data_IF_430775117582
#
_entry.id   IF_430775117582
#
_cell.length_a   1.000
_cell.length_b   1.000
_cell.length_c   1.000
_cell.angle_alpha   90.00
_cell.angle_beta   90.00
_cell.angle_gamma   90.00
#
_symmetry.space_group_name_H-M   'P 1'
#
loop_
_entity.id
_entity.type
_entity.pdbx_description
1 polymer ?
#
# COMPACT_ATOMS: atom_id res chain seq x y z
N UNK A 1 -17.76 16.24 15.25
CA UNK A 1 -17.69 15.55 15.86
C UNK A 1 -19.53 14.57 15.80
N UNK A 2 -19.54 13.41 15.31
CA UNK A 2 -20.87 12.53 14.53
C UNK A 2 -21.95 12.96 16.21
N UNK A 3 -23.19 13.47 15.96
CA UNK A 3 -23.98 13.80 17.08
C UNK A 3 -24.55 12.30 17.36
N UNK A 4 -25.08 12.54 19.02
CA UNK A 4 -26.06 11.49 19.16
C UNK A 4 -27.11 11.14 18.60
N UNK A 5 -27.84 10.41 18.16
CA UNK A 5 -29.20 10.56 17.64
C UNK A 5 -30.26 10.49 18.75
N UNK A 6 -31.33 11.69 19.53
CA UNK A 6 -31.98 11.13 19.82
C UNK A 6 -33.18 11.12 18.87
N UNK A 7 -33.87 10.14 20.10
CA UNK A 7 -35.28 9.54 19.80
C UNK A 7 -36.27 10.49 19.88
N UNK A 8 -37.19 10.92 18.63
CA UNK A 8 -38.13 12.04 18.55
C UNK A 8 -39.26 11.13 20.08
N UNK A 9 -39.93 12.41 20.74
CA UNK A 9 -41.15 11.67 21.65
C UNK A 9 -42.17 12.08 20.74
N UNK A 10 -43.52 11.38 20.97
CA UNK A 10 -44.65 11.53 20.50
C UNK A 10 -45.43 12.75 20.69
N UNK A 11 -46.11 13.93 20.14
CA UNK A 11 -46.73 14.61 21.11
C UNK A 11 -47.73 14.21 22.10
N UNK A 12 -48.43 15.01 23.33
CA UNK A 12 -49.04 14.57 24.06
C UNK A 12 -50.62 15.22 23.73
N UNK A 13 -51.52 14.13 23.15
CA UNK A 13 -52.77 14.09 22.81
C UNK A 13 -53.44 15.08 23.80
N UNK A 14 -54.06 16.25 23.05
CA UNK A 14 -54.92 17.05 23.90
C UNK A 14 -56.28 17.00 22.83
N UNK A 15 -57.55 16.59 23.06
CA UNK A 15 -58.47 16.28 22.33
C UNK A 15 -59.89 17.48 23.16
N UNK A 16 -59.20 18.01 23.76
CA UNK A 16 -60.49 18.73 24.66
C UNK A 16 -60.89 20.00 23.52
N UNK A 17 -60.26 20.75 22.71
CA UNK A 17 -60.96 21.90 21.37
C UNK A 17 -60.43 21.10 20.07
N UNK A 18 -61.45 21.76 19.08
CA UNK A 18 -60.74 21.36 17.84
C UNK A 18 -59.74 22.25 17.17
N UNK A 19 -59.67 23.07 17.93
CA UNK A 19 -57.75 23.85 17.54
C UNK A 19 -56.73 22.80 18.20
N UNK A 20 -57.42 22.50 19.17
CA UNK A 20 -56.36 21.51 20.17
C UNK A 20 -56.26 20.03 19.27
N UNK A 21 -56.73 19.82 18.28
CA UNK A 21 -57.10 18.75 18.03
C UNK A 21 -56.09 18.63 16.25
N UNK A 22 -56.68 20.03 15.44
CA UNK A 22 -55.71 20.27 14.58
C UNK A 22 -54.30 20.96 14.87
N UNK A 23 -53.93 20.92 16.19
CA UNK A 23 -52.30 21.48 16.31
C UNK A 23 -51.67 19.73 16.94
N UNK A 24 -52.30 19.23 17.62
CA UNK A 24 -52.12 17.67 17.49
C UNK A 24 -51.85 16.71 16.36
N UNK A 25 -52.82 17.09 15.38
CA UNK A 25 -52.38 16.69 13.78
C UNK A 25 -51.49 17.56 13.20
N UNK A 26 -50.90 18.40 13.45
CA UNK A 26 -49.54 18.87 12.76
C UNK A 26 -48.30 18.71 13.66
N UNK A 27 -48.24 18.84 14.41
CA UNK A 27 -47.78 17.74 15.67
C UNK A 27 -47.60 16.30 15.40
N UNK A 28 -48.25 15.60 14.84
CA UNK A 28 -47.68 14.36 14.90
C UNK A 28 -47.59 14.22 13.82
N UNK A 29 -48.25 14.94 12.84
CA UNK A 29 -47.38 14.63 11.01
C UNK A 29 -45.57 14.90 11.38
N UNK A 30 -45.35 16.13 11.83
CA UNK A 30 -43.71 16.47 12.35
C UNK A 30 -43.18 15.49 13.24
N UNK A 31 -44.04 14.76 13.98
CA UNK A 31 -43.17 13.59 15.03
C UNK A 31 -43.10 12.66 13.69
N UNK A 32 -43.83 11.88 12.56
CA UNK A 32 -43.77 11.12 11.73
C UNK A 32 -42.24 11.85 10.76
N UNK A 33 -42.35 12.71 10.15
CA UNK A 33 -41.63 13.43 9.44
C UNK A 33 -39.65 13.13 10.08
N UNK A 34 -39.83 13.63 11.73
CA UNK A 34 -38.88 13.32 12.29
C UNK A 34 -38.44 11.99 12.68
N UNK A 35 -39.22 11.13 12.86
CA UNK A 35 -39.28 9.82 13.34
C UNK A 35 -38.46 9.03 11.51
N UNK A 36 -39.14 9.43 10.56
CA UNK A 36 -38.61 8.79 9.01
C UNK A 36 -36.96 9.21 9.23
N UNK A 37 -36.57 10.72 9.24
CA UNK A 37 -35.66 11.11 9.19
C UNK A 37 -34.46 10.33 10.17
N UNK A 38 -34.67 10.30 11.66
CA UNK A 38 -34.26 9.58 12.42
C UNK A 38 -34.14 7.96 12.02
N UNK A 39 -34.91 7.20 11.23
CA UNK A 39 -35.04 5.79 11.40
C UNK A 39 -33.64 5.82 9.62
N UNK A 40 -33.55 6.55 8.49
CA UNK A 40 -32.84 6.81 7.92
C UNK A 40 -31.66 7.46 8.37
N UNK A 41 -31.22 7.86 9.48
CA UNK A 41 -29.68 8.37 9.86
C UNK A 41 -29.38 6.99 10.82
N UNK A 42 -29.97 6.15 11.21
CA UNK A 42 -29.92 5.26 12.05
C UNK A 42 -29.52 4.37 11.30
N UNK A 43 -30.48 3.74 10.26
CA UNK A 43 -29.86 2.86 8.60
C UNK A 43 -28.48 3.15 8.35
N UNK A 44 -28.38 4.41 7.70
CA UNK A 44 -26.90 5.08 7.18
C UNK A 44 -25.80 3.98 8.65
N UNK A 45 -25.83 4.99 9.64
CA UNK A 45 -25.14 4.52 10.55
C UNK A 45 -24.56 2.70 10.99
N UNK A 46 -25.64 2.19 10.54
CA UNK A 46 -25.81 0.90 10.41
C UNK A 46 -24.90 0.41 9.27
N UNK A 47 -25.33 0.92 8.31
CA UNK A 47 -24.46 0.42 6.87
C UNK A 47 -23.11 0.81 7.02
N UNK A 48 -22.41 2.27 7.56
CA UNK A 48 -21.21 2.66 7.93
C UNK A 48 -20.44 1.82 9.02
N UNK A 49 -21.14 0.58 9.76
CA UNK A 49 -20.86 0.02 10.73
C UNK A 49 -20.74 -1.52 10.18
N UNK A 50 -21.38 -1.83 9.01
CA UNK A 50 -21.00 -2.84 7.98
C UNK A 50 -19.75 -2.78 7.44
N UNK A 51 -19.87 -1.36 6.71
CA UNK A 51 -18.99 -1.03 5.65
C UNK A 51 -17.51 -1.29 6.58
N UNK A 52 -17.39 -0.84 7.68
CA UNK A 52 -15.91 -0.61 8.71
C UNK A 52 -15.51 -2.31 8.91
N UNK A 53 -16.60 -3.03 9.32
CA UNK A 53 -16.56 -4.62 9.86
C UNK A 53 -15.81 -5.20 8.23
N UNK A 54 -16.12 -4.75 7.47
CA UNK A 54 -15.77 -5.66 5.73
C UNK A 54 -14.46 -4.74 5.37
N UNK A 55 -13.72 -4.13 6.05
CA UNK A 55 -13.05 -3.07 5.35
C UNK A 55 -11.55 -3.51 6.78
N UNK A 56 -11.85 -3.47 7.90
CA UNK A 56 -11.11 -4.30 8.93
C UNK A 56 -10.55 -6.09 8.37
N UNK A 57 -9.26 -5.86 8.41
CA UNK A 57 -8.64 -7.32 8.44
C UNK A 57 -9.10 -8.56 9.32
N UNK A 58 -9.45 -9.16 8.98
CA UNK A 58 -10.09 -10.60 9.83
C UNK A 58 -9.34 -10.99 11.51
N UNK A 59 -7.82 -10.18 11.67
CA UNK A 59 -7.20 -10.83 12.48
C UNK A 59 -7.38 -9.36 13.60
N UNK A 60 -8.41 -8.52 13.30
CA UNK A 60 -8.76 -7.80 13.85
C UNK A 60 -9.97 -7.70 14.93
N UNK A 61 -10.88 -8.47 14.12
CA UNK A 61 -12.06 -9.26 14.80
C UNK A 61 -12.54 -9.21 15.73
N UNK A 62 -11.34 -9.87 16.89
CA UNK A 62 -11.75 -9.90 18.16
C UNK A 62 -12.04 -8.42 19.16
N UNK A 63 -11.61 -7.47 18.30
CA UNK A 63 -11.80 -5.48 18.69
C UNK A 63 -12.56 -5.01 18.29
N UNK A 64 -13.34 -5.90 17.61
CA UNK A 64 -14.81 -5.33 17.30
C UNK A 64 -15.76 -6.23 17.76
N UNK A 65 -15.52 -6.64 18.17
CA UNK A 65 -16.73 -7.77 19.25
C UNK A 65 -17.65 -7.32 19.93
N UNK A 66 -19.33 -7.29 20.00
CA UNK A 66 -19.47 -6.65 20.76
C UNK A 66 -20.56 -5.23 20.89
N UNK A 67 -19.42 -4.24 19.40
CA UNK A 67 -19.99 -3.20 19.72
C UNK A 67 -20.99 -2.87 18.63
N UNK A 68 -22.06 -2.04 19.21
CA UNK A 68 -23.39 -2.00 18.36
C UNK A 68 -23.47 -0.54 17.01
N UNK A 69 -22.33 0.26 18.24
CA UNK A 69 -22.36 2.15 17.89
C UNK A 69 -21.18 1.98 17.05
N UNK A 70 -21.02 2.53 15.36
CA UNK A 70 -19.90 3.19 14.49
C UNK A 70 -19.00 3.59 15.19
N UNK A 71 -19.21 4.85 16.06
CA UNK A 71 -18.68 5.43 16.65
C UNK A 71 -17.92 4.93 17.73
N UNK A 72 -18.17 4.15 18.24
CA UNK A 72 -17.38 3.53 19.36
C UNK A 72 -16.89 2.36 18.82
N UNK A 73 -16.55 1.96 17.67
CA UNK A 73 -15.86 0.90 16.76
C UNK A 73 -14.96 1.44 16.48
N UNK A 74 -15.07 2.26 15.54
CA UNK A 74 -13.77 3.32 15.28
C UNK A 74 -13.23 4.32 16.39
N UNK A 75 -13.56 4.67 17.22
CA UNK A 75 -12.70 5.10 18.38
C UNK A 75 -11.89 3.51 19.20
N UNK A 76 -12.33 2.68 19.09
CA UNK A 76 -11.43 1.73 19.60
C UNK A 76 -10.52 1.09 18.74
N UNK A 77 -11.09 0.58 17.07
CA UNK A 77 -10.28 0.54 16.56
C UNK A 77 -9.12 1.40 16.41
N UNK A 78 -9.31 2.73 16.48
CA UNK A 78 -7.70 4.01 16.14
C UNK A 78 -7.26 3.71 17.72
N UNK A 79 -8.05 3.49 18.90
CA UNK A 79 -7.12 3.14 19.91
C UNK A 79 -6.20 2.15 19.87
N UNK A 80 -6.36 0.83 19.57
CA UNK A 80 -5.87 -0.85 19.34
C UNK A 80 -5.01 -0.87 18.09
N UNK A 81 -5.87 -0.41 17.05
CA UNK A 81 -4.93 -0.68 15.40
C UNK A 81 -3.93 0.48 15.32
N UNK A 82 -4.71 1.16 15.13
CA UNK A 82 -3.71 2.43 14.87
C UNK A 82 -2.26 2.98 15.68
N UNK A 83 -1.03 2.78 14.94
CA UNK A 83 0.14 2.84 15.52
C UNK A 83 0.46 4.26 16.19
N UNK A 84 0.57 4.47 17.30
CA UNK A 84 0.59 5.39 18.32
C UNK A 84 2.07 6.54 17.16
N UNK A 85 1.33 7.98 17.10
CA UNK A 85 2.79 8.99 16.55
C UNK A 85 4.22 9.00 16.55
N UNK A 86 4.57 7.58 17.81
CA UNK A 86 5.79 6.73 18.64
C UNK A 86 5.99 5.45 17.82
N UNK A 87 5.07 4.79 17.75
CA UNK A 87 5.35 3.42 17.22
C UNK A 87 5.54 3.62 15.40
N UNK A 88 4.57 4.79 14.67
CA UNK A 88 4.72 5.36 13.43
C UNK A 88 6.37 5.81 12.84
N UNK A 89 6.40 6.49 14.02
CA UNK A 89 7.89 7.32 13.88
C UNK A 89 8.52 6.34 13.76
N UNK A 90 8.70 5.35 14.96
CA UNK A 90 9.76 3.94 14.87
C UNK A 90 9.78 2.84 13.73
N UNK A 91 8.69 3.21 13.29
CA UNK A 91 8.52 2.54 11.58
C UNK A 91 9.02 3.10 10.78
N UNK A 92 8.81 4.34 10.48
CA UNK A 92 9.26 4.85 9.23
C UNK A 92 10.79 5.34 9.57
N UNK A 93 11.47 5.32 10.40
CA UNK A 93 13.09 5.19 11.09
C UNK A 93 13.51 3.71 10.86
N UNK A 94 13.02 2.45 10.81
CA UNK A 94 13.16 1.25 10.66
C UNK A 94 12.48 0.75 9.31
N UNK A 95 11.91 1.49 8.76
CA UNK A 95 12.37 1.24 6.95
C UNK A 95 12.99 2.45 6.45
N UNK A 96 13.35 3.63 6.65
CA UNK A 96 14.41 4.49 6.32
C UNK A 96 15.82 3.28 6.89
N UNK A 97 16.29 2.93 7.48
CA UNK A 97 17.26 2.49 7.90
C UNK A 97 17.65 0.97 6.94
N UNK A 98 16.64 0.16 6.50
CA UNK A 98 16.58 -0.98 5.88
C UNK A 98 16.94 -0.08 4.21
N UNK A 99 15.67 0.69 4.17
CA UNK A 99 16.40 2.13 2.40
C UNK A 99 17.77 2.31 2.33
N UNK A 100 18.57 2.14 3.19
CA UNK A 100 20.03 3.06 2.85
C UNK A 100 20.85 1.38 2.36
N UNK A 101 20.26 0.70 2.45
CA UNK A 101 21.11 -0.36 1.67
C UNK A 101 20.48 -0.57 0.13
N UNK A 102 21.30 -0.76 -0.92
CA UNK A 102 21.18 -1.14 -2.22
C UNK A 102 20.31 -2.29 -2.08
N UNK A 103 19.36 -2.20 -2.90
CA UNK A 103 18.69 -3.63 -3.19
C UNK A 103 18.88 -4.88 -4.29
N UNK A 104 18.52 -6.00 -4.17
CA UNK A 104 18.92 -6.69 -5.31
C UNK A 104 18.15 -5.96 -6.87
N UNK A 105 19.15 -6.45 -8.13
CA UNK A 105 18.78 -5.66 -9.13
C UNK A 105 17.35 -5.63 -9.59
N UNK A 106 16.44 -6.56 -9.36
CA UNK A 106 14.96 -6.92 -9.32
C UNK A 106 13.77 -6.24 -8.51
N UNK A 107 14.51 -5.59 -7.64
CA UNK A 107 13.85 -4.60 -6.87
C UNK A 107 13.88 -3.26 -7.07
N UNK A 108 15.55 -2.58 -7.78
CA UNK A 108 15.50 -1.84 -7.45
C UNK A 108 14.24 -0.29 -7.79
N UNK A 109 13.44 -0.50 -8.86
CA UNK A 109 12.42 0.30 -8.87
C UNK A 109 11.24 0.42 -7.79
N UNK A 110 11.46 -0.57 -7.15
CA UNK A 110 10.44 -0.64 -6.34
C UNK A 110 11.38 0.11 -4.91
N UNK A 111 11.97 -0.12 -4.95
CA UNK A 111 13.18 0.65 -3.92
C UNK A 111 13.21 2.00 -4.17
N UNK A 112 13.39 2.31 -5.79
CA UNK A 112 13.19 3.95 -5.72
C UNK A 112 11.90 4.45 -5.53
N UNK A 113 10.80 4.17 -5.68
CA UNK A 113 9.32 4.32 -5.59
C UNK A 113 9.38 4.62 -3.88
N UNK A 114 9.91 3.48 -3.60
CA UNK A 114 9.96 2.90 -1.67
C UNK A 114 10.42 4.67 -0.89
N UNK A 115 11.67 5.01 -1.70
CA UNK A 115 12.52 6.52 -1.19
C UNK A 115 11.84 7.69 -1.50
N UNK A 116 11.03 7.74 -2.50
CA UNK A 116 9.65 9.14 -2.58
C UNK A 116 8.78 8.51 -1.86
N UNK A 117 8.11 7.91 -1.56
CA UNK A 117 7.24 7.55 -0.44
C UNK A 117 7.91 7.60 1.00
N UNK A 118 9.14 6.80 1.39
CA UNK A 118 8.91 7.50 2.40
C UNK A 118 9.43 8.85 3.31
N UNK A 119 10.41 9.57 1.88
CA UNK A 119 10.83 10.68 1.90
C UNK A 119 9.39 11.81 2.33
N UNK A 120 8.42 11.30 1.64
CA UNK A 120 7.35 12.07 1.66
C UNK A 120 6.52 12.03 3.53
N UNK A 121 6.40 11.07 3.33
CA UNK A 121 5.96 10.45 5.32
C UNK A 121 6.81 10.88 6.25
N UNK A 122 8.29 10.92 6.17
CA UNK A 122 8.80 11.20 6.89
C UNK A 122 9.17 12.77 6.98
N UNK A 123 8.69 13.54 6.05
CA UNK A 123 8.50 15.23 6.07
C UNK A 123 7.21 15.37 6.84
N UNK A 124 6.43 14.39 6.53
CA UNK A 124 4.90 14.97 6.74
C UNK A 124 5.07 14.89 8.34
N UNK A 125 5.77 13.86 9.21
CA UNK A 125 6.50 13.95 10.74
C UNK A 125 7.29 14.53 11.25
N UNK A 126 7.96 15.75 9.93
CA UNK A 126 9.02 16.21 10.38
C UNK A 126 10.14 15.81 11.45
N UNK A 127 10.77 14.18 10.56
CA UNK A 127 11.63 13.85 11.19
C UNK A 127 12.68 13.89 10.88
N UNK A 128 14.16 14.11 11.54
CA UNK A 128 15.09 14.31 11.21
C UNK A 128 15.74 13.70 9.88
N UNK A 129 15.55 12.76 9.33
CA UNK A 129 16.26 11.77 8.25
C UNK A 129 15.72 12.67 7.14
N UNK A 130 14.20 13.47 7.23
CA UNK A 130 14.04 14.15 5.75
C UNK A 130 14.53 15.73 6.28
N UNK A 131 15.47 16.06 7.31
CA UNK A 131 15.52 17.15 7.21
C UNK A 131 16.82 17.68 6.88
N UNK A 132 17.27 19.04 6.13
CA UNK A 132 18.22 19.27 5.10
C UNK A 132 18.41 18.46 4.01
N UNK A 133 19.77 18.34 3.66
CA UNK A 133 20.07 17.66 2.74
C UNK A 133 20.67 16.51 3.41
N UNK A 134 19.95 15.83 4.27
CA UNK A 134 20.20 14.23 4.52
C UNK A 134 20.11 13.37 3.95
N UNK A 135 18.32 13.24 3.36
CA UNK A 135 17.59 12.34 2.66
C UNK A 135 18.11 11.92 1.20
N UNK A 136 19.05 13.11 0.79
CA UNK A 136 19.83 13.39 -0.14
C UNK A 136 21.02 12.19 0.00
N UNK A 137 21.93 12.86 1.03
CA UNK A 137 22.80 12.27 1.49
C UNK A 137 22.81 10.42 1.64
N UNK A 138 22.02 10.38 2.37
CA UNK A 138 21.57 8.88 2.28
C UNK A 138 21.21 8.05 1.62
N UNK A 139 20.30 8.59 0.42
CA UNK A 139 20.43 7.81 -0.75
C UNK A 139 21.67 7.64 -1.26
N UNK A 140 22.95 8.79 -1.55
CA UNK A 140 23.72 8.52 -2.15
C UNK A 140 24.82 7.81 -1.43
N UNK A 141 24.88 7.41 -0.28
CA UNK A 141 25.39 6.64 0.26
C UNK A 141 25.05 5.27 0.31
N UNK A 142 24.00 4.75 0.32
CA UNK A 142 23.38 3.57 -0.21
C UNK A 142 23.54 3.16 -1.94
N UNK A 143 23.85 4.07 -3.02
CA UNK A 143 24.09 3.87 -3.82
C UNK A 143 25.53 3.85 -4.20
N UNK A 144 26.65 3.75 -2.97
CA UNK A 144 27.86 4.01 -3.16
C UNK A 144 28.54 2.75 -3.64
N UNK A 145 27.95 1.38 -3.11
CA UNK A 145 28.43 0.23 -3.32
C UNK A 145 28.29 -0.18 -4.57
N UNK A 146 27.45 0.31 -5.08
CA UNK A 146 26.71 -0.58 -6.76
C UNK A 146 27.36 0.55 -7.64
N UNK A 147 26.75 1.92 -7.07
CA UNK A 147 27.39 2.96 -8.42
C UNK A 147 27.53 3.91 -8.11
N UNK A 148 29.29 3.66 -7.42
CA UNK A 148 30.35 4.72 -6.87
C UNK A 148 30.20 5.93 -7.94
N UNK A 149 30.30 5.84 -9.17
CA UNK A 149 30.41 6.69 -10.47
C UNK A 149 29.20 8.28 -10.05
N UNK A 150 28.00 7.44 -9.82
CA UNK A 150 26.83 8.10 -9.94
C UNK A 150 26.85 8.88 -8.62
N UNK A 151 26.96 8.45 -7.17
CA UNK A 151 27.08 8.67 -6.17
C UNK A 151 28.14 9.95 -5.65
N UNK A 152 29.43 9.40 -6.50
CA UNK A 152 30.63 10.37 -5.90
C UNK A 152 30.42 11.68 -6.49
N UNK A 153 29.93 11.61 -8.01
CA UNK A 153 29.46 12.90 -8.63
C UNK A 153 28.41 13.63 -8.45
N UNK A 154 27.37 13.13 -7.59
CA UNK A 154 26.39 13.96 -6.93
C UNK A 154 26.48 14.47 -5.45
N UNK A 155 27.35 13.61 -4.74
CA UNK A 155 27.94 13.82 -3.65
C UNK A 155 28.67 15.31 -3.65
N UNK A 156 29.50 15.73 -4.57
CA UNK A 156 30.26 16.51 -4.97
C UNK A 156 29.50 17.72 -5.27
N UNK A 157 28.74 17.47 -5.92
CA UNK A 157 27.90 18.81 -6.57
C UNK A 157 26.88 19.29 -5.72
N UNK A 158 26.38 18.09 -4.45
CA UNK A 158 25.82 18.65 -3.61
C UNK A 158 26.51 19.54 -2.41
N UNK A 159 28.07 19.00 -2.10
CA UNK A 159 29.00 20.09 -0.99
C UNK A 159 29.10 21.60 -1.89
N UNK A 160 29.67 21.20 -3.48
CA UNK A 160 29.62 22.20 -4.14
C UNK A 160 28.34 23.34 -3.66
N UNK A 161 27.12 23.02 -3.84
CA UNK A 161 26.10 23.61 -4.00
C UNK A 161 25.89 24.32 -2.09
N UNK A 162 26.15 23.69 -1.51
CA UNK A 162 26.45 24.22 -0.39
C UNK A 162 27.23 25.06 0.32
N UNK A 163 28.15 25.03 -0.03
CA UNK A 163 29.64 26.29 0.03
C UNK A 163 29.17 27.17 -0.98
N UNK A 164 28.80 27.36 -2.01
CA UNK A 164 28.23 28.46 -2.95
C UNK A 164 26.75 29.00 -2.28
N UNK A 165 25.85 27.96 -1.54
CA UNK A 165 24.24 28.57 -0.92
C UNK A 165 23.25 28.73 -1.63
N UNK A 166 24.12 27.42 -2.91
CA UNK A 166 22.72 27.37 -4.00
C UNK A 166 21.91 26.14 -3.60
N UNK A 167 20.36 26.37 -4.12
CA UNK A 167 19.77 24.99 -3.77
C UNK A 167 20.14 24.02 -4.05
N UNK A 168 20.33 22.64 -3.36
CA UNK A 168 20.74 21.46 -3.63
C UNK A 168 19.34 21.16 -4.21
N UNK A 169 20.20 20.12 -5.25
CA UNK A 169 19.01 19.30 -5.77
C UNK A 169 18.22 18.71 -4.63
N UNK A 170 16.88 18.27 -5.48
CA UNK A 170 15.97 17.84 -4.46
C UNK A 170 15.75 16.14 -4.77
N UNK A 171 15.86 15.16 -3.31
CA UNK A 171 15.83 13.97 -3.56
C UNK A 171 14.76 13.25 -4.81
N UNK A 172 13.94 14.00 -5.29
CA UNK A 172 12.75 13.60 -6.28
C UNK A 172 14.08 13.65 -7.30
N UNK A 173 14.76 14.56 -8.32
CA UNK A 173 15.51 14.65 -8.97
C UNK A 173 16.51 13.88 -9.26
N UNK A 174 17.23 13.84 -7.62
CA UNK A 174 18.36 12.60 -7.89
C UNK A 174 17.53 11.17 -8.38
N UNK A 175 16.67 11.00 -7.92
CA UNK A 175 15.93 9.91 -8.68
C UNK A 175 15.73 9.77 -9.66
N UNK A 176 15.37 10.89 -10.06
CA UNK A 176 15.01 10.78 -11.57
C UNK A 176 15.65 10.43 -12.39
N UNK A 177 17.24 11.15 -11.75
CA UNK A 177 18.00 11.14 -12.63
C UNK A 177 18.62 9.86 -12.82
N UNK A 178 18.49 9.16 -11.35
CA UNK A 178 19.48 7.79 -11.45
C UNK A 178 18.65 7.09 -12.34
N UNK A 179 16.98 6.95 -12.46
CA UNK A 179 16.28 5.90 -13.49
C UNK A 179 16.83 6.53 -14.56
N UNK A 180 17.18 7.60 -15.25
CA UNK A 180 17.39 8.28 -16.48
C UNK A 180 19.06 7.45 -16.95
N UNK A 181 20.32 7.48 -15.84
CA UNK A 181 21.32 6.72 -15.95
C UNK A 181 21.20 5.00 -16.23
N UNK A 182 20.21 4.68 -15.12
CA UNK A 182 20.22 3.05 -15.69
C UNK A 182 19.69 2.93 -16.52
N UNK A 183 18.51 3.56 -17.06
CA UNK A 183 17.99 2.80 -18.45
C UNK A 183 18.58 3.40 -19.51
N UNK A 184 19.62 4.16 -19.96
CA UNK A 184 20.46 4.64 -20.80
C UNK A 184 21.66 3.15 -20.67
N UNK A 185 22.21 2.65 -19.34
CA UNK A 185 23.07 1.84 -19.25
C UNK A 185 22.61 0.23 -19.24
N UNK A 186 21.52 0.00 -19.81
CA UNK A 186 20.90 -1.21 -19.62
C UNK A 186 20.50 -1.24 -21.55
N UNK A 187 19.81 -0.07 -22.08
CA UNK A 187 19.83 0.47 -23.57
C UNK A 187 21.36 0.11 -24.23
N UNK A 188 22.14 0.56 -23.10
CA UNK A 188 23.57 0.71 -23.86
C UNK A 188 24.02 -1.03 -24.17
N UNK A 189 24.06 -1.72 -22.91
CA UNK A 189 23.82 -3.04 -22.76
C UNK A 189 23.31 -3.86 -23.37
N UNK A 190 22.75 -3.67 -24.55
CA UNK A 190 21.45 -4.40 -25.02
C UNK A 190 20.77 -5.55 -24.04
N UNK A 191 20.88 -5.39 -23.43
CA UNK A 191 19.88 -6.15 -22.29
C UNK A 191 18.60 -5.58 -22.23
N UNK A 192 17.67 -5.22 -23.32
CA UNK A 192 16.46 -5.57 -23.25
C UNK A 192 15.73 -7.03 -22.13
N UNK A 193 16.09 -6.92 -20.87
CA UNK A 193 15.17 -7.58 -19.78
C UNK A 193 14.17 -7.23 -19.80
N UNK A 194 12.92 -7.19 -20.30
CA UNK A 194 11.85 -7.65 -20.06
C UNK A 194 10.95 -6.80 -19.29
N UNK A 195 11.40 -5.86 -18.64
CA UNK A 195 10.79 -4.67 -17.63
C UNK A 195 10.70 -3.55 -18.22
N UNK A 196 10.30 -3.36 -19.87
CA UNK A 196 9.87 -2.46 -20.76
C UNK A 196 8.36 -2.34 -19.96
N UNK A 197 7.73 -1.41 -19.39
CA UNK A 197 6.77 -0.86 -19.10
C UNK A 197 6.21 -0.74 -20.39
N UNK A 198 5.38 -1.10 -21.04
CA UNK A 198 4.61 -0.93 -22.50
C UNK A 198 3.68 -0.79 -22.15
N UNK A 199 3.41 0.54 -21.53
CA UNK A 199 2.22 1.45 -20.97
C UNK A 199 1.69 1.80 -22.61
N UNK A 200 0.77 1.22 -23.17
CA UNK A 200 0.61 2.33 -24.38
C UNK A 200 -0.85 2.94 -23.40
N UNK A 201 -1.32 4.21 -24.26
CA UNK A 201 -2.18 4.87 -23.42
C UNK A 201 -3.32 4.70 -23.22
N UNK A 202 -3.60 3.81 -23.36
CA UNK A 202 -5.14 2.97 -23.66
C UNK A 202 -5.39 1.70 -23.23
N UNK A 203 -4.82 1.12 -22.30
CA UNK A 203 -4.81 0.23 -21.08
C UNK A 203 -4.99 -1.37 -22.07
N UNK A 204 -4.84 -1.52 -23.18
CA UNK A 204 -4.93 -3.24 -23.53
C UNK A 204 -3.14 -3.72 -23.52
N UNK A 205 -3.13 -4.66 -22.73
CA UNK A 205 -2.01 -5.58 -22.54
C UNK A 205 -1.64 -5.85 -23.91
N UNK A 206 -0.94 -5.48 -24.51
CA UNK A 206 -0.10 -7.04 -25.64
C UNK A 206 0.47 -8.10 -24.93
N UNK A 207 -0.13 -9.00 -24.76
CA UNK A 207 0.20 -10.65 -24.36
C UNK A 207 1.28 -10.65 -25.82
N UNK A 208 2.67 -10.98 -25.04
CA UNK A 208 3.22 -11.51 -26.71
C UNK A 208 3.25 -12.46 -26.33
N UNK A 209 2.45 -13.39 -28.15
CA UNK A 209 1.90 -14.72 -28.26
C UNK A 209 3.86 -14.76 -28.27
N UNK A 210 4.03 -15.79 -27.97
CA UNK A 210 5.40 -16.45 -27.74
C UNK A 210 4.84 -17.70 -29.41
N UNK A 211 5.64 -16.88 -29.86
CA UNK A 211 6.64 -17.95 -31.38
C UNK A 211 7.44 -18.94 -30.80
N UNK A 212 7.10 -19.98 -30.50
CA UNK A 212 7.95 -21.00 -30.55
C UNK A 212 9.15 -21.02 -31.13
N UNK A 213 9.83 -20.91 -30.97
CA UNK A 213 11.47 -20.76 -31.76
C UNK A 213 12.06 -22.05 -31.09
N UNK A 214 11.83 -23.18 -31.98
CA UNK A 214 12.56 -24.29 -31.08
C UNK A 214 14.48 -23.99 -30.77
N UNK A 215 14.69 -23.64 -29.44
CA UNK A 215 16.40 -23.74 -29.21
C UNK A 215 15.73 -24.88 -28.15
N UNK A 216 17.10 -25.86 -28.75
CA UNK A 216 17.24 -26.85 -28.12
C UNK A 216 17.93 -27.31 -26.61
N UNK A 217 17.21 -27.31 -25.79
CA UNK A 217 17.76 -27.46 -24.58
C UNK A 217 19.13 -28.68 -24.35
N UNK A 218 20.63 -28.37 -23.89
CA UNK A 218 20.73 -29.68 -23.66
C UNK A 218 20.43 -30.32 -22.22
N UNK A 219 19.56 -31.79 -22.66
CA UNK A 219 19.55 -32.50 -21.67
C UNK A 219 20.36 -33.29 -20.99
N UNK A 220 21.13 -33.16 -19.92
CA UNK A 220 22.41 -33.79 -19.47
C UNK A 220 22.69 -35.28 -19.38
N UNK A 221 23.80 -35.29 -19.92
CA UNK A 221 24.27 -36.38 -20.58
C UNK A 221 24.20 -37.54 -19.37
N UNK A 222 23.33 -38.76 -19.61
CA UNK A 222 23.38 -39.68 -19.11
C UNK A 222 25.22 -40.56 -18.68
N UNK A 223 25.61 -40.83 -17.71
CA UNK A 223 26.96 -41.61 -17.22
C UNK A 223 27.55 -42.75 -18.11
N UNK A 224 26.39 -43.15 -18.97
CA UNK A 224 26.91 -44.13 -20.00
C UNK A 224 26.71 -43.15 -21.60
N UNK A 225 27.09 -42.32 -21.59
CA UNK A 225 27.05 -41.35 -23.26
C UNK A 225 26.26 -41.89 -24.19
N UNK A 226 24.77 -42.20 -23.99
CA UNK A 226 23.87 -42.58 -24.93
C UNK A 226 22.83 -41.51 -24.48
N UNK A 227 21.92 -40.66 -25.64
CA UNK A 227 20.19 -40.31 -25.11
C UNK A 227 19.32 -41.46 -25.31
N UNK A 228 18.39 -41.59 -23.91
CA UNK A 228 17.42 -42.25 -23.63
C UNK A 228 16.61 -41.43 -23.37
N UNK A 229 15.30 -41.96 -24.20
CA UNK A 229 13.93 -41.68 -23.79
C UNK A 229 13.25 -41.82 -22.47
N UNK A 230 12.96 -41.60 -21.29
CA UNK A 230 12.67 -41.51 -20.39
C UNK A 230 11.62 -41.60 -20.20
N UNK A 231 11.40 -43.38 -19.60
CA UNK A 231 10.10 -44.07 -19.19
C UNK A 231 9.67 -43.76 -17.83
N UNK A 232 8.63 -42.37 -17.68
CA UNK A 232 7.87 -42.94 -16.60
C UNK A 232 7.51 -44.47 -15.77
N UNK A 233 7.94 -44.67 -14.67
CA UNK A 233 7.42 -46.02 -14.10
C UNK A 233 7.37 -45.69 -12.91
N UNK A 234 6.07 -45.63 -12.68
CA UNK A 234 4.65 -45.44 -11.32
C UNK A 234 5.65 -47.13 -10.87
N UNK A 235 6.74 -47.64 -9.65
CA UNK A 235 6.54 -48.94 -8.95
C UNK A 235 5.28 -48.69 -7.99
N UNK A 236 4.40 -49.68 -7.91
CA UNK A 236 3.60 -50.04 -6.85
C UNK A 236 4.23 -51.39 -6.53
N UNK A 237 4.89 -51.60 -5.43
CA UNK A 237 5.23 -52.55 -4.77
C UNK A 237 3.79 -53.18 -4.07
N UNK A 238 3.58 -54.26 -4.66
CA UNK A 238 2.56 -55.18 -3.75
C UNK A 238 3.00 -56.57 -4.09
N UNK A 239 3.65 -57.18 -2.60
CA UNK A 239 4.21 -59.26 -2.99
C UNK A 239 3.91 -59.14 -1.62
N UNK A 240 2.83 -60.53 -1.31
CA UNK A 240 2.70 -61.26 -0.23
C UNK A 240 3.01 -62.74 -0.60
N UNK A 241 2.59 -63.27 0.66
CA UNK A 241 3.26 -65.02 0.69
C UNK A 241 4.37 -65.25 0.36
N UNK A 242 5.30 -65.78 0.93
CA UNK A 242 5.15 -66.79 2.07
C UNK A 242 5.03 -68.19 1.75
N UNK A 243 5.67 -68.56 3.29
CA UNK A 243 5.91 -70.32 2.95
C UNK A 243 7.89 -70.54 2.80
#
# INVERSE_FOLDING_TARGET
MLPELTKPAPPAADDSTFAAQMTWKMAYDEYKDDKVLFDKQKESLQDLRIFILQTVDAKYTTYTYGISSARNLLAKLKKSIAPSDKARRNEIYNLWQKQKHYPTERTVEKWLRDWETLYSDASRLRLPEAADDRAQIDFLLSLMEKHPEFAGYWRQRIAHRTDTKESAPSLADLVSKFRMQRHEQLAAQGKDSHWAYATTLQGWDIEPKQESTEATDPQGSCLCGKNHPGRNTTVAHKNASGA
#
